data_IF_373708075396
#
_entry.id   IF_373708075396
#
_cell.length_a   1.000
_cell.length_b   1.000
_cell.length_c   1.000
_cell.angle_alpha   90.00
_cell.angle_beta   90.00
_cell.angle_gamma   90.00
#
_symmetry.space_group_name_H-M   'P 1'
#
loop_
_entity.id
_entity.type
_entity.pdbx_description
1 polymer ?
#
# COMPACT_ATOMS: atom_id res chain seq x y z
N UNK A 1 5.21 -2.85 17.09
CA UNK A 1 4.55 -3.42 17.59
C UNK A 1 3.25 -2.93 18.26
N UNK A 2 3.42 -2.17 19.78
CA UNK A 2 2.77 -1.56 20.61
C UNK A 2 1.92 -0.82 19.46
N UNK A 3 2.18 -0.09 18.87
CA UNK A 3 2.09 1.39 18.44
C UNK A 3 0.52 0.67 17.10
N UNK A 4 0.89 -0.40 16.06
CA UNK A 4 0.21 -1.11 15.80
C UNK A 4 -0.90 -1.81 16.24
N UNK A 5 -0.34 -2.21 17.25
CA UNK A 5 -2.10 -3.24 18.24
C UNK A 5 -2.73 -2.61 18.62
N UNK A 6 -2.39 -1.04 19.55
CA UNK A 6 -3.45 -0.12 19.60
C UNK A 6 -4.13 0.43 18.55
N UNK A 7 -3.49 1.06 17.18
CA UNK A 7 -3.87 1.21 16.09
C UNK A 7 -5.39 0.34 15.73
N UNK A 8 -4.85 -0.80 15.60
CA UNK A 8 -5.83 -1.65 15.26
C UNK A 8 -7.12 -2.08 16.01
N UNK A 9 -7.20 -1.69 17.25
CA UNK A 9 -7.84 -1.85 18.82
C UNK A 9 -9.08 -0.38 18.11
N UNK A 10 -8.09 0.86 17.41
CA UNK A 10 -8.79 2.40 17.69
C UNK A 10 -9.93 1.83 16.33
N UNK A 11 -9.16 1.71 15.98
CA UNK A 11 -10.05 0.97 13.72
C UNK A 11 -11.30 0.48 14.39
N UNK A 12 -11.33 -0.57 14.65
CA UNK A 12 -12.40 -1.87 15.34
C UNK A 12 -13.82 -0.66 16.35
N UNK A 13 -12.99 0.04 17.32
CA UNK A 13 -14.12 0.78 17.97
C UNK A 13 -14.20 2.05 17.25
N UNK A 14 -13.88 2.76 16.24
CA UNK A 14 -14.43 3.44 15.60
C UNK A 14 -15.53 3.16 14.83
N UNK A 15 -14.73 2.03 13.89
CA UNK A 15 -16.02 1.06 12.55
C UNK A 15 -17.33 1.11 13.46
N UNK A 16 -17.03 0.51 15.31
CA UNK A 16 -18.35 -0.15 15.98
C UNK A 16 -19.42 1.23 16.29
N UNK A 17 -18.32 2.61 16.60
CA UNK A 17 -19.08 3.34 16.64
C UNK A 17 -20.11 3.98 15.51
N UNK A 18 -19.23 3.95 14.50
CA UNK A 18 -19.82 3.94 13.64
C UNK A 18 -21.43 3.34 13.41
N UNK A 19 -20.89 2.19 13.35
CA UNK A 19 -21.71 0.55 12.67
C UNK A 19 -22.87 1.10 13.81
N UNK A 20 -22.79 1.36 14.99
CA UNK A 20 -24.14 1.42 16.05
C UNK A 20 -24.61 2.66 16.43
N UNK A 21 -24.15 3.30 16.15
CA UNK A 21 -24.45 5.11 16.19
C UNK A 21 -25.74 5.49 14.67
N UNK A 22 -24.48 5.73 13.81
CA UNK A 22 -24.44 6.52 12.60
C UNK A 22 -25.10 5.80 11.60
N UNK A 23 -24.68 4.49 11.44
CA UNK A 23 -24.92 3.89 10.29
C UNK A 23 -25.96 4.03 9.68
N UNK A 24 -27.12 3.84 10.74
CA UNK A 24 -28.55 3.44 10.12
C UNK A 24 -28.99 4.91 9.58
N UNK A 25 -28.52 6.68 10.10
CA UNK A 25 -28.95 7.39 9.33
C UNK A 25 -28.36 8.12 8.32
N UNK A 26 -26.90 7.29 8.14
CA UNK A 26 -26.06 7.83 7.26
C UNK A 26 -25.54 7.25 5.78
N UNK A 27 -26.06 6.36 6.35
CA UNK A 27 -25.64 5.12 4.92
C UNK A 27 -24.41 4.90 4.35
N UNK A 28 -23.22 5.63 4.95
CA UNK A 28 -22.13 5.70 4.29
C UNK A 28 -20.72 4.57 4.48
N UNK A 29 -19.86 4.51 4.39
CA UNK A 29 -19.02 3.47 4.50
C UNK A 29 -17.70 4.07 5.32
N UNK A 30 -16.95 2.94 6.32
CA UNK A 30 -15.98 3.07 6.72
C UNK A 30 -15.03 2.14 6.64
N UNK A 31 -13.77 2.44 6.78
CA UNK A 31 -12.72 1.44 6.53
C UNK A 31 -10.92 1.94 7.14
N UNK A 32 -10.11 1.02 6.92
CA UNK A 32 -8.83 1.63 7.37
C UNK A 32 -8.38 1.35 5.71
N UNK A 33 -7.23 2.30 5.47
CA UNK A 33 -5.93 2.21 4.71
C UNK A 33 -5.09 1.76 4.64
N UNK A 34 -4.46 0.56 3.95
CA UNK A 34 -3.25 -0.07 4.51
C UNK A 34 -2.17 0.17 3.13
N UNK A 35 -1.12 0.30 3.17
CA UNK A 35 0.07 0.76 2.38
C UNK A 35 0.53 -0.86 2.11
N UNK A 36 1.20 -1.13 1.18
CA UNK A 36 2.00 -2.45 0.69
C UNK A 36 2.61 -2.34 -0.93
N UNK A 37 3.96 -3.00 -1.20
CA UNK A 37 4.88 -2.70 -1.82
C UNK A 37 4.10 -3.86 -2.36
N UNK A 38 4.45 -4.62 -3.66
CA UNK A 38 4.29 -5.89 -4.20
C UNK A 38 6.07 -6.46 -3.71
N UNK A 39 5.47 -7.57 -3.58
CA UNK A 39 6.95 -8.56 -3.54
C UNK A 39 6.93 -10.04 -4.56
N UNK A 40 8.27 -9.65 -5.04
CA UNK A 40 8.44 -10.66 -5.55
C UNK A 40 9.96 -11.58 -5.18
N UNK A 41 9.78 -12.93 -5.48
CA UNK A 41 11.26 -13.29 -5.12
C UNK A 41 12.43 -12.80 -6.12
N UNK A 42 13.11 -12.35 -5.61
CA UNK A 42 14.63 -11.69 -6.28
C UNK A 42 15.32 -13.12 -7.54
N UNK A 43 15.57 -14.93 -6.39
CA UNK A 43 15.11 -15.09 -7.37
C UNK A 43 14.16 -16.10 -7.53
N UNK A 44 13.37 -16.45 -8.62
CA UNK A 44 12.38 -17.35 -8.91
C UNK A 44 12.47 -18.66 -8.62
N UNK A 45 13.71 -19.02 -9.00
CA UNK A 45 14.12 -20.77 -9.09
C UNK A 45 14.54 -21.22 -7.83
N UNK A 46 14.36 -20.11 -6.40
CA UNK A 46 15.33 -20.30 -5.19
C UNK A 46 13.64 -20.09 -4.01
N UNK A 47 13.18 -21.28 -3.38
CA UNK A 47 12.35 -21.29 -2.29
C UNK A 47 12.29 -20.88 -1.36
N UNK A 48 13.62 -19.84 -0.96
CA UNK A 48 13.84 -19.16 0.01
C UNK A 48 13.31 -17.93 -0.43
N UNK A 49 13.45 -17.50 -1.28
CA UNK A 49 13.29 -16.74 -2.09
C UNK A 49 11.52 -15.50 -1.93
N UNK A 50 10.91 -17.28 -2.09
CA UNK A 50 9.52 -17.49 -3.12
C UNK A 50 9.06 -16.98 -1.56
N UNK A 51 9.69 -18.17 -0.22
CA UNK A 51 9.07 -17.89 1.07
C UNK A 51 9.31 -16.33 1.28
N UNK A 52 10.32 -15.68 1.43
CA UNK A 52 10.70 -14.35 1.62
C UNK A 52 9.76 -13.51 0.80
N UNK A 53 9.61 -13.92 -0.12
CA UNK A 53 8.28 -12.88 -0.76
C UNK A 53 7.48 -12.66 0.08
N UNK A 54 6.51 -13.90 0.37
CA UNK A 54 5.10 -14.45 1.29
C UNK A 54 5.46 -13.39 2.77
N UNK A 55 6.71 -13.59 3.18
CA UNK A 55 6.52 -13.25 4.43
C UNK A 55 6.67 -11.62 4.24
N UNK A 56 7.46 -10.98 3.32
CA UNK A 56 7.42 -9.62 3.09
C UNK A 56 5.84 -8.93 3.53
N UNK A 57 5.07 -9.43 2.40
CA UNK A 57 3.46 -9.42 2.26
C UNK A 57 3.26 -9.34 3.76
N UNK A 58 3.23 -10.74 3.93
CA UNK A 58 2.57 -10.87 5.56
C UNK A 58 2.77 -9.69 6.31
N UNK A 59 4.41 -9.54 6.96
CA UNK A 59 4.98 -8.64 7.83
C UNK A 59 4.42 -7.25 7.52
N UNK A 60 4.28 -7.24 6.06
CA UNK A 60 3.71 -5.14 5.93
C UNK A 60 1.98 -5.38 5.63
N UNK A 61 1.69 -6.00 4.42
CA UNK A 61 -0.15 -5.42 4.65
C UNK A 61 -0.65 -6.56 5.37
N UNK A 62 -0.45 -7.73 5.67
CA UNK A 62 -0.64 -8.70 6.46
C UNK A 62 -0.88 -8.55 8.15
N UNK A 63 0.31 -7.33 8.39
CA UNK A 63 0.25 -7.24 9.92
C UNK A 63 -1.23 -6.07 10.10
N UNK A 64 -1.49 -5.31 9.28
CA UNK A 64 -3.28 -4.47 9.91
C UNK A 64 -4.02 -5.71 9.18
N UNK A 65 -3.78 -6.07 7.74
CA UNK A 65 -5.08 -6.77 7.27
C UNK A 65 -5.61 -7.70 7.70
N UNK A 66 -4.40 -8.87 8.06
CA UNK A 66 -5.36 -10.08 8.66
C UNK A 66 -6.49 -9.88 9.79
N UNK A 67 -5.92 -9.10 10.91
CA UNK A 67 -7.05 -8.68 12.69
C UNK A 67 -7.85 -8.44 11.67
N UNK A 68 -8.17 -7.31 10.50
CA UNK A 68 -9.46 -6.82 10.16
C UNK A 68 -10.59 -7.56 9.51
N UNK A 69 -9.40 -8.06 8.04
CA UNK A 69 -10.71 -8.91 7.03
C UNK A 69 -10.61 -9.89 6.90
N UNK A 70 -9.68 -11.34 7.85
CA UNK A 70 -9.94 -12.19 8.17
C UNK A 70 -10.20 -12.89 9.31
N UNK A 71 -9.48 -12.80 9.96
CA UNK A 71 -9.71 -13.78 11.81
C UNK A 71 -9.97 -12.82 12.92
N UNK A 72 -9.56 -11.84 13.23
CA UNK A 72 -9.53 -11.01 14.51
C UNK A 72 -7.67 -10.77 14.84
N UNK A 73 -7.06 -12.05 14.36
CA UNK A 73 -5.53 -11.84 15.11
C UNK A 73 -4.44 -11.94 13.94
N UNK A 74 -3.33 -11.74 14.10
CA UNK A 74 -2.25 -11.40 13.51
C UNK A 74 -1.98 -12.59 12.93
N UNK A 75 -1.06 -12.65 11.58
CA UNK A 75 -0.88 -13.62 10.75
C UNK A 75 -0.04 -14.73 11.58
N UNK A 76 -0.07 -15.82 11.47
CA UNK A 76 1.02 -17.23 12.37
C UNK A 76 2.44 -16.94 11.54
N UNK A 77 2.80 -16.34 10.68
CA UNK A 77 3.82 -16.09 10.29
C UNK A 77 4.80 -15.40 11.01
N UNK A 78 4.05 -13.95 11.62
CA UNK A 78 4.35 -13.01 12.47
C UNK A 78 4.56 -13.12 13.66
N UNK A 79 3.36 -13.77 14.34
CA UNK A 79 3.50 -14.27 15.65
C UNK A 79 4.50 -15.76 15.92
N UNK A 80 4.77 -16.49 15.40
CA UNK A 80 5.83 -17.66 15.61
C UNK A 80 7.16 -16.64 15.18
N UNK A 81 7.83 -16.42 14.29
CA UNK A 81 8.78 -15.67 14.28
C UNK A 81 9.41 -14.61 15.13
N UNK A 82 8.17 -13.66 15.40
CA UNK A 82 8.55 -12.70 16.85
C UNK A 82 8.85 -13.55 18.01
N UNK A 83 7.91 -14.33 18.55
CA UNK A 83 8.05 -15.23 19.33
C UNK A 83 9.64 -15.99 19.78
N UNK A 84 9.57 -16.83 18.60
CA UNK A 84 11.52 -17.24 18.52
C UNK A 84 12.47 -16.63 18.53
N UNK A 85 12.51 -15.22 17.60
CA UNK A 85 13.37 -14.35 17.82
C UNK A 85 13.41 -13.64 19.78
N UNK A 86 12.23 -13.20 19.99
CA UNK A 86 12.18 -12.77 21.95
C UNK A 86 12.59 -13.85 22.05
N UNK A 87 12.15 -15.31 22.19
CA UNK A 87 13.17 -16.22 22.64
C UNK A 87 14.47 -16.71 23.09
N UNK A 88 15.16 -15.95 21.51
CA UNK A 88 16.39 -15.94 21.06
C UNK A 88 17.31 -15.06 21.85
N UNK A 89 16.66 -13.96 22.13
CA UNK A 89 17.06 -12.91 23.10
C UNK A 89 16.74 -13.09 24.33
N UNK A 90 16.68 -13.72 24.81
CA UNK A 90 16.16 -14.16 26.41
C UNK A 90 15.12 -13.57 27.01
N UNK A 91 13.75 -13.57 25.99
CA UNK A 91 12.72 -12.70 26.72
C UNK A 91 11.90 -13.91 26.88
N UNK A 92 11.01 -13.91 28.51
CA UNK A 92 10.04 -14.76 28.70
C UNK A 92 8.87 -14.81 27.57
N UNK A 93 8.61 -13.19 27.62
CA UNK A 93 7.71 -13.25 26.33
C UNK A 93 7.99 -12.46 25.16
N UNK A 94 6.99 -12.84 24.43
CA UNK A 94 7.20 -12.32 22.66
C UNK A 94 6.69 -10.77 22.71
N UNK A 95 7.45 -10.17 22.25
CA UNK A 95 8.10 -8.39 21.72
C UNK A 95 6.36 -7.86 21.03
N UNK A 96 5.93 -9.01 20.34
CA UNK A 96 4.04 -8.51 20.12
C UNK A 96 3.31 -9.21 20.79
N UNK A 97 2.53 -7.73 20.72
CA UNK A 97 1.41 -8.36 21.72
C UNK A 97 -0.03 -9.21 21.25
N UNK A 98 -0.98 -9.97 22.27
CA UNK A 98 -1.68 -11.07 21.75
C UNK A 98 -2.89 -10.23 22.08
N UNK A 99 -3.69 -10.53 21.10
CA UNK A 99 -5.05 -10.12 21.20
C UNK A 99 -5.97 -11.12 22.49
N UNK A 100 -6.82 -10.73 23.50
CA UNK A 100 -7.61 -11.77 23.63
C UNK A 100 -8.54 -12.19 22.67
N UNK A 101 -9.33 -13.50 23.51
CA UNK A 101 -10.72 -13.91 22.30
C UNK A 101 -11.56 -12.36 22.21
N UNK A 102 -12.05 -12.07 23.14
CA UNK A 102 -12.66 -10.86 23.16
C UNK A 102 -12.30 -9.90 22.09
N UNK A 103 -10.82 -9.05 22.16
CA UNK A 103 -10.57 -8.56 21.41
C UNK A 103 -10.89 -9.26 19.56
N UNK A 104 -10.07 -10.01 19.43
CA UNK A 104 -10.39 -10.57 18.10
C UNK A 104 -12.10 -10.74 17.66
N UNK A 105 -12.35 -11.06 18.16
CA UNK A 105 -14.18 -11.25 17.78
C UNK A 105 -14.42 -9.83 17.33
N UNK A 106 -13.97 -9.03 18.89
CA UNK A 106 -13.97 -7.42 18.28
C UNK A 106 -13.48 -6.83 17.51
N UNK A 107 -12.41 -6.93 16.63
CA UNK A 107 -12.18 -6.73 15.59
C UNK A 107 -12.00 -7.43 13.80
N UNK A 108 -13.01 -8.44 14.41
CA UNK A 108 -12.31 -9.48 12.82
C UNK A 108 -13.91 -8.64 12.10
N UNK A 109 -13.73 -8.77 10.82
CA UNK A 109 -15.08 -7.51 10.09
C UNK A 109 -15.32 -6.70 10.18
N UNK A 110 -14.52 -5.91 10.93
CA UNK A 110 -14.79 -4.15 11.04
C UNK A 110 -14.13 -3.49 9.79
N UNK A 111 -15.62 -3.89 8.49
CA UNK A 111 -14.55 -2.60 7.49
C UNK A 111 -15.36 -2.88 6.40
N UNK A 112 -16.22 -2.12 5.49
CA UNK A 112 -16.94 -2.09 4.81
C UNK A 112 -16.02 -2.04 2.95
N UNK A 113 -14.95 -2.02 3.06
CA UNK A 113 -14.07 -2.13 1.81
C UNK A 113 -12.70 -2.31 2.04
N UNK A 114 -11.69 -2.85 1.20
CA UNK A 114 -10.41 -2.37 1.15
C UNK A 114 -9.57 -0.98 0.79
N UNK A 115 -9.23 -0.61 1.79
CA UNK A 115 -8.44 0.95 1.30
C UNK A 115 -7.50 0.03 1.38
N UNK A 116 -6.24 0.66 0.24
CA UNK A 116 -5.24 0.32 -0.50
C UNK A 116 -4.12 1.47 -0.79
N UNK A 117 -3.01 1.96 -0.63
CA UNK A 117 -1.90 2.60 -0.76
C UNK A 117 -0.90 1.73 -1.40
N UNK A 118 -0.92 1.87 -3.23
CA UNK A 118 0.56 1.02 -3.29
C UNK A 118 1.20 2.12 -4.54
N UNK A 119 2.52 1.84 -4.80
CA UNK A 119 3.44 2.40 -5.07
C UNK A 119 4.58 2.04 -5.90
N UNK A 120 4.78 0.83 -5.53
CA UNK A 120 6.06 -0.02 -6.55
C UNK A 120 6.23 -1.45 -5.97
N UNK A 121 6.79 -2.33 -6.33
CA UNK A 121 7.38 -3.87 -6.62
C UNK A 121 8.66 -3.99 -5.42
N UNK A 122 8.94 -4.45 -4.55
CA UNK A 122 10.13 -4.72 -3.91
C UNK A 122 10.85 -6.40 -4.88
N UNK A 123 12.40 -7.03 -5.42
CA UNK A 123 12.17 -8.17 -5.33
C UNK A 123 12.95 -8.22 -3.41
N UNK A 124 13.00 -9.75 -3.06
CA UNK A 124 13.19 -10.30 -1.99
C UNK A 124 13.88 -11.20 -1.28
N UNK A 125 14.79 -11.43 -1.10
CA UNK A 125 15.77 -12.56 -0.27
C UNK A 125 15.41 -12.65 1.28
N UNK A 126 16.14 -14.11 1.19
CA UNK A 126 15.82 -14.21 3.22
C UNK A 126 17.76 -13.89 3.70
N UNK A 127 17.29 -13.15 4.94
CA UNK A 127 18.74 -12.73 5.59
C UNK A 127 18.55 -13.40 6.97
N UNK A 128 19.49 -13.77 7.22
CA UNK A 128 19.37 -14.13 8.62
C UNK A 128 20.31 -13.21 9.38
N UNK A 129 19.57 -12.61 10.15
CA UNK A 129 19.68 -11.77 11.29
C UNK A 129 20.72 -12.48 12.54
N UNK A 130 21.63 -11.98 13.09
CA UNK A 130 22.07 -12.52 14.19
C UNK A 130 20.91 -12.52 15.53
N UNK A 131 20.83 -13.08 16.48
CA UNK A 131 19.52 -13.42 17.72
C UNK A 131 19.66 -11.92 18.56
N UNK A 132 20.86 -11.55 18.50
CA UNK A 132 20.57 -9.70 19.19
C UNK A 132 20.06 -9.02 18.50
N UNK A 133 19.97 -8.67 17.25
CA UNK A 133 19.55 -7.56 16.82
C UNK A 133 17.84 -7.68 16.90
N UNK A 134 17.85 -6.46 17.12
CA UNK A 134 16.00 -6.00 18.07
C UNK A 134 15.61 -4.70 16.63
N UNK A 135 15.25 -5.52 15.81
CA UNK A 135 14.21 -4.41 14.95
C UNK A 135 13.43 -5.67 13.87
N UNK A 136 12.15 -4.59 13.59
CA UNK A 136 11.58 -5.17 12.70
C UNK A 136 11.65 -5.45 11.40
N UNK A 137 12.56 -5.25 11.14
CA UNK A 137 13.62 -5.84 9.66
C UNK A 137 14.38 -7.39 10.03
N UNK A 138 14.68 -7.86 11.06
CA UNK A 138 15.46 -8.93 11.70
C UNK A 138 14.23 -9.74 12.02
N UNK A 139 13.06 -9.29 12.32
CA UNK A 139 11.98 -10.15 13.11
C UNK A 139 11.61 -10.95 11.39
N UNK A 140 11.28 -9.75 10.82
CA UNK A 140 10.53 -9.93 9.27
C UNK A 140 11.68 -11.14 8.53
N UNK A 141 12.88 -10.91 8.55
CA UNK A 141 14.44 -11.67 8.37
C UNK A 141 14.29 -11.84 6.60
N UNK A 142 13.51 -10.44 6.36
CA UNK A 142 13.73 -10.08 4.76
C UNK A 142 14.29 -8.87 4.43
N UNK A 143 15.10 -9.07 3.06
CA UNK A 143 15.28 -7.36 2.87
C UNK A 143 14.83 -7.74 1.21
N UNK A 144 14.33 -6.08 1.01
CA UNK A 144 13.71 -5.68 -0.35
C UNK A 144 15.05 -5.04 -0.70
N UNK A 145 15.25 -5.37 -1.96
CA UNK A 145 15.97 -4.53 -3.53
C UNK A 145 15.14 -4.39 -4.68
N UNK A 146 15.93 -3.39 -5.26
CA UNK A 146 15.04 -3.17 -6.52
C UNK A 146 15.90 -3.29 -7.89
N UNK A 147 14.85 -4.16 -8.74
CA UNK A 147 15.89 -4.01 -10.15
C UNK A 147 16.51 -2.85 -10.89
N UNK A 148 17.61 -3.02 -10.88
CA UNK A 148 18.82 -2.01 -11.36
C UNK A 148 17.92 -1.23 -13.04
N UNK A 149 17.27 -2.05 -13.88
CA UNK A 149 16.63 -1.94 -15.07
C UNK A 149 14.84 -0.99 -14.77
N UNK A 150 14.32 -1.37 -13.67
CA UNK A 150 13.12 -0.51 -13.48
C UNK A 150 13.39 0.73 -13.68
N UNK A 151 12.71 1.65 -13.60
CA UNK A 151 12.56 2.92 -14.25
C UNK A 151 12.51 3.74 -12.76
N UNK A 152 13.22 4.79 -12.35
CA UNK A 152 13.28 5.62 -11.07
C UNK A 152 12.73 6.67 -10.78
N UNK A 153 12.16 7.07 -9.63
CA UNK A 153 11.57 8.40 -9.47
C UNK A 153 12.21 9.27 -8.86
N UNK A 154 11.47 10.48 -7.95
CA UNK A 154 12.22 11.22 -7.67
C UNK A 154 12.66 10.61 -6.37
N UNK A 155 12.02 9.70 -5.88
CA UNK A 155 12.14 9.05 -4.44
C UNK A 155 13.17 7.80 -4.61
N UNK A 156 13.85 7.90 -3.51
CA UNK A 156 15.34 6.86 -4.01
C UNK A 156 13.95 5.52 -3.27
N UNK A 157 13.03 4.87 -2.85
CA UNK A 157 12.81 3.76 -3.01
C UNK A 157 11.33 3.63 -3.71
N UNK A 158 10.77 4.09 -4.73
CA UNK A 158 9.64 4.40 -5.09
C UNK A 158 10.10 3.74 -6.90
N UNK A 159 10.17 2.73 -7.55
CA UNK A 159 10.04 2.32 -8.68
C UNK A 159 9.50 1.81 -9.73
N UNK A 160 9.09 2.49 -10.93
CA UNK A 160 7.97 2.57 -12.09
C UNK A 160 7.77 0.81 -12.29
N UNK A 161 6.78 0.18 -11.67
CA UNK A 161 6.40 -1.58 -11.40
C UNK A 161 5.12 -1.63 -11.60
N UNK A 162 4.39 -1.16 -12.73
CA UNK A 162 3.07 -1.28 -12.77
C UNK A 162 2.20 -2.58 -12.61
N UNK A 163 3.01 -3.78 -13.31
CA UNK A 163 3.04 -5.44 -12.85
C UNK A 163 2.69 -5.72 -11.68
N UNK A 164 3.62 -4.96 -10.96
CA UNK A 164 3.43 -5.60 -9.70
C UNK A 164 1.76 -5.22 -8.66
N UNK A 165 1.01 -4.26 -9.33
CA UNK A 165 -0.29 -3.69 -9.08
C UNK A 165 -0.96 -4.33 -9.19
N UNK A 166 -1.31 -5.13 -10.18
CA UNK A 166 -2.34 -6.31 -10.41
C UNK A 166 -2.39 -7.17 -9.45
N UNK A 167 -0.81 -7.90 -9.59
CA UNK A 167 -0.39 -9.10 -8.92
C UNK A 167 -0.93 -8.79 -7.46
N UNK A 168 -0.47 -7.26 -6.60
CA UNK A 168 -1.33 -7.20 -5.11
C UNK A 168 -2.59 -7.07 -5.21
N UNK A 169 -3.64 -6.17 -5.99
CA UNK A 169 -4.85 -6.52 -5.94
C UNK A 169 -5.45 -8.08 -6.65
N UNK A 170 -4.98 -8.67 -6.92
CA UNK A 170 -5.18 -10.39 -7.28
C UNK A 170 -5.07 -10.99 -5.49
N UNK A 171 -3.72 -10.90 -5.23
CA UNK A 171 -3.16 -11.15 -4.29
C UNK A 171 -4.13 -10.97 -2.73
N UNK A 172 -4.80 -9.91 -2.91
CA UNK A 172 -5.81 -9.66 -1.94
C UNK A 172 -7.29 -10.15 -1.78
N UNK A 173 -7.29 -10.04 -3.40
CA UNK A 173 -8.67 -10.93 -3.40
C UNK A 173 -8.61 -12.36 -3.13
N UNK A 174 -7.75 -13.09 -3.39
CA UNK A 174 -7.43 -14.44 -3.31
C UNK A 174 -7.34 -14.65 -1.82
N UNK A 175 -6.48 -13.91 -0.79
CA UNK A 175 -6.71 -13.95 0.98
C UNK A 175 -7.03 -13.21 1.77
N UNK A 176 -8.02 -12.63 0.81
CA UNK A 176 -9.48 -11.86 1.89
C UNK A 176 -10.65 -11.78 1.53
N UNK A 177 -10.90 -12.91 0.68
CA UNK A 177 -11.64 -13.09 0.11
C UNK A 177 -12.29 -12.44 -0.55
N UNK A 178 -11.74 -11.64 -1.81
CA UNK A 178 -12.08 -11.02 -2.86
C UNK A 178 -13.49 -9.68 -2.08
N UNK A 179 -12.59 -9.14 -1.35
CA UNK A 179 -13.88 -7.50 -0.39
C UNK A 179 -13.34 -6.06 -1.79
N UNK A 180 -14.54 -5.52 -1.71
CA UNK A 180 -14.48 -4.23 -2.93
C UNK A 180 -13.41 -3.91 -2.25
N UNK A 181 -12.50 -3.07 -3.32
CA UNK A 181 -11.16 -2.61 -2.91
C UNK A 181 -11.17 -1.35 -3.78
N UNK A 182 -10.84 -0.37 -2.87
CA UNK A 182 -10.29 1.23 -2.75
C UNK A 182 -9.10 1.83 -3.00
N UNK A 183 -8.33 1.80 -4.23
CA UNK A 183 -7.36 2.63 -3.94
C UNK A 183 -7.58 4.03 -3.73
N UNK A 184 -6.76 3.92 -2.50
CA UNK A 184 -6.78 5.53 -1.73
C UNK A 184 -5.70 6.57 -2.15
N UNK A 185 -4.39 5.63 -2.18
CA UNK A 185 -3.22 5.77 -2.92
C UNK A 185 -2.57 5.60 -4.25
N UNK A 186 -2.28 6.11 -5.23
CA UNK A 186 -0.99 5.51 -5.92
C UNK A 186 -0.64 6.79 -6.71
N UNK A 187 0.80 7.00 -7.25
CA UNK A 187 1.52 8.15 -7.53
C UNK A 187 2.96 7.99 -7.88
N UNK A 188 3.20 8.84 -8.11
CA UNK A 188 4.63 8.97 -8.66
C UNK A 188 5.72 10.19 -8.31
N UNK A 189 6.59 10.38 -7.51
CA UNK A 189 7.34 11.22 -7.78
C UNK A 189 8.56 12.05 -8.70
N UNK A 190 8.65 13.42 -8.73
CA UNK A 190 9.88 13.63 -9.60
C UNK A 190 10.37 14.34 -8.64
N UNK A 191 11.85 14.58 -9.08
CA UNK A 191 12.65 15.53 -8.42
C UNK A 191 13.41 16.43 -9.49
N UNK A 192 14.30 17.17 -9.00
CA UNK A 192 15.14 18.15 -10.03
C UNK A 192 14.27 18.97 -10.73
N UNK A 193 14.89 19.15 -12.00
CA UNK A 193 14.13 20.67 -12.92
C UNK A 193 12.58 20.12 -13.06
N UNK A 194 11.72 21.34 -12.57
CA UNK A 194 10.95 21.49 -12.87
C UNK A 194 10.13 21.47 -14.32
N UNK A 195 9.69 20.70 -14.67
CA UNK A 195 8.56 21.00 -15.70
C UNK A 195 6.68 20.71 -15.73
N UNK A 196 6.67 21.53 -16.63
CA UNK A 196 4.77 21.14 -16.76
C UNK A 196 4.37 19.91 -17.11
N UNK A 197 5.40 20.09 -18.44
CA UNK A 197 4.68 19.15 -19.23
C UNK A 197 5.58 17.31 -18.80
N UNK A 198 5.19 16.82 -17.49
CA UNK A 198 5.47 15.84 -16.84
C UNK A 198 5.05 14.17 -17.41
N UNK A 199 5.52 14.31 -18.47
CA UNK A 199 5.50 13.08 -19.28
C UNK A 199 5.54 11.73 -18.46
N UNK A 200 6.31 11.67 -17.66
CA UNK A 200 6.45 10.36 -16.47
C UNK A 200 6.05 10.13 -15.68
N UNK A 201 5.14 11.37 -15.34
CA UNK A 201 3.85 10.97 -14.33
C UNK A 201 3.01 10.55 -15.34
N UNK A 202 2.53 11.21 -16.43
CA UNK A 202 1.81 10.90 -17.07
C UNK A 202 1.83 9.07 -17.83
N UNK A 203 2.93 8.25 -17.88
CA UNK A 203 3.17 7.59 -18.12
C UNK A 203 3.08 6.19 -16.75
N UNK A 204 3.29 7.20 -15.69
CA UNK A 204 2.75 6.22 -14.66
C UNK A 204 1.73 6.26 -14.44
N UNK A 205 0.51 6.70 -14.55
CA UNK A 205 -0.36 6.55 -13.99
C UNK A 205 -1.41 5.83 -15.54
N UNK A 206 -0.90 6.29 -16.39
CA UNK A 206 -1.38 5.27 -17.58
C UNK A 206 -1.51 3.75 -17.38
N UNK A 207 0.00 3.33 -17.34
CA UNK A 207 0.70 2.10 -16.86
C UNK A 207 -0.16 1.51 -15.80
N UNK A 208 -0.43 2.30 -14.49
CA UNK A 208 -0.97 1.34 -13.43
C UNK A 208 -2.50 1.31 -13.56
N UNK A 209 -2.82 2.53 -13.98
CA UNK A 209 -4.37 2.08 -14.32
C UNK A 209 -5.17 1.20 -15.18
N UNK A 210 -3.94 1.08 -15.95
CA UNK A 210 -3.98 -0.23 -17.28
C UNK A 210 -4.00 -1.64 -16.81
N UNK A 211 -3.51 -1.64 -15.57
CA UNK A 211 -2.95 -2.92 -15.02
C UNK A 211 -4.16 -2.78 -13.57
N UNK A 212 -4.29 -1.71 -13.22
CA UNK A 212 -5.59 -1.56 -12.64
C UNK A 212 -6.90 -2.62 -13.73
N UNK A 213 -7.43 -1.66 -14.47
CA UNK A 213 -7.82 -2.34 -15.62
C UNK A 213 -8.26 -3.84 -15.77
N UNK A 214 -7.05 -4.31 -15.75
CA UNK A 214 -6.51 -5.52 -16.46
C UNK A 214 -7.19 -6.75 -14.91
N UNK A 215 -6.89 -6.00 -13.58
CA UNK A 215 -7.43 -6.71 -12.67
C UNK A 215 -8.63 -7.18 -12.29
N UNK A 216 -9.56 -6.11 -12.96
CA UNK A 216 -11.19 -5.93 -13.09
C UNK A 216 -11.72 -6.61 -14.12
N UNK A 217 -10.98 -6.70 -15.46
CA UNK A 217 -11.87 -7.41 -16.41
C UNK A 217 -11.27 -9.13 -16.65
N UNK A 218 -9.66 -8.94 -16.38
CA UNK A 218 -9.18 -10.48 -16.65
C UNK A 218 -9.19 -11.24 -15.34
N UNK A 219 -9.30 -10.41 -14.52
CA UNK A 219 -8.73 -11.17 -12.49
C UNK A 219 -10.37 -10.97 -12.10
N UNK A 220 -11.14 -10.34 -12.31
CA UNK A 220 -12.19 -10.37 -11.67
C UNK A 220 -12.52 -9.31 -10.29
N UNK A 221 -11.27 -8.56 -9.87
CA UNK A 221 -10.86 -8.03 -8.92
C UNK A 221 -12.38 -6.78 -8.78
N UNK A 222 -13.09 -6.70 -7.52
CA UNK A 222 -13.83 -5.93 -7.35
C UNK A 222 -13.45 -4.35 -6.92
N UNK A 223 -12.45 -3.81 -7.81
CA UNK A 223 -12.21 -2.47 -7.96
C UNK A 223 -13.07 -1.79 -7.79
N UNK A 224 -13.04 -1.12 -7.06
CA UNK A 224 -14.45 0.09 -6.89
C UNK A 224 -14.04 1.75 -7.16
N UNK A 225 -12.58 1.89 -6.71
CA UNK A 225 -12.34 3.34 -6.60
C UNK A 225 -10.84 3.37 -6.72
N UNK A 226 -10.04 4.93 -7.53
CA UNK A 226 -8.67 4.97 -7.78
C UNK A 226 -8.66 6.42 -7.26
N UNK A 227 -7.59 6.45 -6.12
CA UNK A 227 -7.22 8.52 -5.91
C UNK A 227 -6.43 8.68 -6.20
N UNK A 228 -5.76 9.00 -7.15
CA UNK A 228 -4.37 9.43 -7.42
C UNK A 228 -3.68 10.46 -5.90
N UNK A 229 -2.14 9.63 -5.95
CA UNK A 229 -1.56 10.74 -4.84
C UNK A 229 -0.87 11.44 -5.66
N UNK A 230 -0.54 12.56 -6.22
CA UNK A 230 -1.98 13.85 -5.14
C UNK A 230 -2.59 15.03 -5.79
N UNK A 231 -3.26 15.96 -6.06
CA UNK A 231 -4.09 16.44 -6.22
C UNK A 231 -3.03 17.62 -6.39
N UNK A 232 -2.06 18.08 -5.53
CA UNK A 232 -1.09 19.18 -5.50
C UNK A 232 -0.02 18.74 -5.03
N UNK A 233 1.22 19.16 -5.63
CA UNK A 233 2.53 19.48 -5.07
C UNK A 233 2.15 19.25 -3.46
N UNK A 234 2.61 18.94 -2.49
CA UNK A 234 2.25 19.26 -1.55
C UNK A 234 3.88 19.21 -0.58
N UNK A 235 3.95 19.49 1.02
CA UNK A 235 4.87 18.62 1.67
C UNK A 235 5.09 16.98 2.01
N UNK A 236 6.17 16.67 1.58
CA UNK A 236 6.15 15.08 1.13
C UNK A 236 7.30 14.63 2.68
N UNK A 237 6.85 14.74 4.14
CA UNK A 237 6.86 14.20 5.03
C UNK A 237 8.44 14.92 5.41
N UNK A 238 9.46 13.82 5.39
CA UNK A 238 10.96 14.26 5.76
C UNK A 238 11.49 14.58 4.92
N UNK A 239 11.35 14.65 3.16
CA UNK A 239 11.99 15.37 2.40
C UNK A 239 11.17 16.60 1.96
N UNK A 240 10.25 17.02 2.84
CA UNK A 240 9.68 18.44 2.53
C UNK A 240 9.27 18.82 1.30
N UNK A 241 9.59 19.84 0.48
CA UNK A 241 9.01 19.84 -0.72
C UNK A 241 9.78 19.72 -1.98
N UNK A 242 11.25 18.36 -1.69
CA UNK A 242 11.83 18.36 -2.97
C UNK A 242 11.36 17.01 -3.75
N UNK A 243 10.46 16.41 -3.01
CA UNK A 243 9.63 15.44 -4.10
C UNK A 243 8.37 16.22 -4.59
N UNK A 244 8.11 15.63 -5.94
CA UNK A 244 6.91 16.47 -6.08
C UNK A 244 6.20 15.44 -7.00
N UNK A 245 4.52 15.13 -5.98
CA UNK A 245 3.49 14.04 -6.35
C UNK A 245 2.45 14.69 -6.57
N UNK A 246 2.61 15.73 -7.03
CA UNK A 246 1.07 16.38 -7.56
C UNK A 246 0.79 16.36 -8.82
N UNK A 247 -0.57 16.53 -9.65
CA UNK A 247 -0.53 17.22 -10.44
C UNK A 247 -1.23 18.57 -10.81
N UNK A 248 -0.83 19.24 -9.93
CA UNK A 248 -1.10 20.64 -9.81
C UNK A 248 0.21 20.79 -9.35
N UNK A 249 0.93 21.80 -9.83
CA UNK A 249 2.25 22.32 -9.21
C UNK A 249 2.14 23.69 -8.53
N UNK A 250 2.63 23.68 -7.20
CA UNK A 250 2.59 25.29 -6.63
C UNK A 250 3.65 25.67 -6.20
N UNK A 251 3.40 26.75 -6.33
CA UNK A 251 4.54 27.61 -5.87
C UNK A 251 4.89 28.48 -4.54
N UNK A 252 5.54 27.63 -3.77
CA UNK A 252 5.80 27.91 -2.44
C UNK A 252 6.66 29.26 -1.87
N UNK A 253 7.19 29.59 -2.90
CA UNK A 253 7.78 31.05 -2.79
C UNK A 253 6.97 32.25 -2.61
N UNK A 254 5.63 32.38 -3.76
CA UNK A 254 4.39 32.70 -3.49
C UNK A 254 3.62 32.65 -2.37
N UNK A 255 3.33 33.77 -1.30
CA UNK A 255 2.09 33.85 -0.50
C UNK A 255 1.27 33.15 -0.90
N UNK A 256 0.45 33.38 -1.80
CA UNK A 256 -0.80 33.11 -2.18
C UNK A 256 -0.71 31.70 -3.06
N UNK A 257 0.32 30.73 -2.60
CA UNK A 257 0.18 29.32 -3.02
C UNK A 257 -0.47 29.42 -4.47
N UNK A 258 -0.35 29.69 -5.34
CA UNK A 258 -1.15 29.49 -6.84
C UNK A 258 -0.59 28.26 -6.93
N UNK A 259 -1.68 27.43 -7.37
CA UNK A 259 -1.52 26.25 -8.59
C UNK A 259 -1.95 26.43 -9.81
N UNK A 260 -0.92 25.26 -10.65
CA UNK A 260 -0.72 25.22 -11.49
C UNK A 260 -0.91 23.79 -12.51
N UNK A 261 -1.83 23.69 -13.59
CA UNK A 261 -2.26 22.19 -13.66
C UNK A 261 -0.47 21.51 -14.45
N UNK A 262 -0.27 20.64 -14.68
CA UNK A 262 0.74 19.96 -15.17
C UNK A 262 -0.44 18.84 -15.88
N UNK A 263 0.95 18.24 -16.82
CA UNK A 263 0.28 17.73 -18.43
C UNK A 263 -0.40 16.36 -17.95
N UNK A 264 -0.05 16.09 -16.53
CA UNK A 264 -0.57 15.07 -15.99
C UNK A 264 -2.15 14.76 -15.42
N UNK A 265 -2.56 16.04 -15.26
CA UNK A 265 -3.62 16.73 -14.42
C UNK A 265 -4.59 16.78 -15.64
N UNK A 266 -4.11 17.41 -17.17
CA UNK A 266 -5.49 17.19 -18.26
C UNK A 266 -5.50 16.03 -18.94
N UNK A 267 -4.10 14.68 -18.88
CA UNK A 267 -4.63 13.16 -19.01
C UNK A 267 -5.42 12.36 -18.24
N UNK A 268 -4.92 12.99 -16.91
CA UNK A 268 -5.92 11.91 -15.82
C UNK A 268 -7.59 12.56 -15.91
N UNK A 269 -7.43 14.07 -16.00
CA UNK A 269 -8.93 14.51 -16.53
C UNK A 269 -9.77 13.77 -17.61
N UNK A 270 -9.07 13.36 -19.00
CA UNK A 270 -9.52 12.81 -19.73
C UNK A 270 -9.60 11.65 -19.29
N UNK A 271 -8.33 10.61 -18.81
CA UNK A 271 -9.51 9.24 -18.11
C UNK A 271 -11.29 9.53 -17.52
N UNK A 272 -11.25 10.16 -16.95
CA UNK A 272 -11.89 10.32 -16.14
C UNK A 272 -13.12 10.45 -16.80
N UNK A 273 -13.16 11.78 -17.70
CA UNK A 273 -14.17 12.14 -18.75
C UNK A 273 -14.85 10.51 -19.33
N UNK A 274 -13.79 10.63 -20.07
CA UNK A 274 -13.87 9.04 -21.00
C UNK A 274 -14.18 7.58 -20.17
N UNK A 275 -14.24 8.06 -18.76
CA UNK A 275 -14.41 6.31 -18.10
C UNK A 275 -13.37 5.35 -18.61
N UNK A 276 -12.50 5.73 -18.49
CA UNK A 276 -11.32 4.65 -19.26
C UNK A 276 -10.30 5.30 -20.01
N UNK A 277 -9.19 4.31 -20.73
CA UNK A 277 -8.99 5.24 -21.61
C UNK A 277 -9.40 5.94 -23.39
N UNK A 278 -8.96 6.60 -23.99
CA UNK A 278 -9.42 7.07 -25.16
C UNK A 278 -9.49 6.01 -25.76
N UNK A 279 -10.39 6.08 -26.51
CA UNK A 279 -10.17 5.32 -28.14
C UNK A 279 -8.89 5.92 -28.65
N UNK A 280 -8.13 4.76 -29.12
CA UNK A 280 -7.33 5.38 -30.43
C UNK A 280 -7.74 5.53 -31.56
N UNK A 281 -8.57 5.78 -32.02
CA UNK A 281 -9.52 6.37 -32.78
C UNK A 281 -10.03 7.57 -32.96
N UNK A 282 -9.86 8.25 -31.79
CA UNK A 282 -10.21 9.62 -31.00
C UNK A 282 -9.09 10.53 -31.02
N UNK A 283 -7.85 9.90 -31.35
CA UNK A 283 -6.49 10.84 -31.83
C UNK A 283 -5.50 10.28 -30.49
#
# INVERSE_FOLDING_TARGET
>A
YVVAHNLIKAHAEAWHLYNETYRAKQGGLISITINSEWAEPRNPHKQDDIDSARRYLQFLLGWFAHPIFKNGDYNEVMKTRIRERSLAQGLSKSRLPEFTESEKQRIKGTYDYFGLNHYTTVLTYNVKYPAGILSYDSDRGVAPVTDRSWLNSGSFWLKVTPFGFRKLLRWIKEEYNDPPIYVTENGVSERGVFNFNDTWRTHYYRSYINEALKAVVLDGVDLRGYTAWTLMDNFEWATGFDEKFGFYHVNFTDPSLPRRPKASARHYSQIINCNGFPDPAMG
#
